data_IF_981316982166
#
_entry.id   IF_981316982166
#
_cell.length_a   1.000
_cell.length_b   1.000
_cell.length_c   1.000
_cell.angle_alpha   90.00
_cell.angle_beta   90.00
_cell.angle_gamma   90.00
#
_symmetry.space_group_name_H-M   'P 1'
#
loop_
_entity.id
_entity.type
_entity.pdbx_description
1 polymer ?
#
# COMPACT_ATOMS: atom_id res chain seq x y z
N UNK A 1 7.31 -33.43 -2.06
CA UNK A 1 8.53 -33.67 -2.13
C UNK A 1 9.34 -32.36 -2.09
N UNK A 2 8.98 -31.46 -1.10
CA UNK A 2 9.32 -30.17 -1.28
C UNK A 2 10.53 -29.78 -0.26
N UNK A 3 10.74 -30.49 0.67
CA UNK A 3 10.95 -29.73 2.18
C UNK A 3 12.89 -30.34 1.79
N UNK A 4 13.39 -30.78 0.91
CA UNK A 4 15.11 -31.06 0.48
C UNK A 4 15.34 -29.96 0.10
N UNK A 5 14.54 -29.05 -1.00
CA UNK A 5 14.90 -27.92 -1.80
C UNK A 5 15.61 -26.78 -0.91
N UNK A 6 14.29 -26.49 0.51
CA UNK A 6 14.25 -25.54 1.31
C UNK A 6 15.68 -25.38 2.33
N UNK A 7 16.05 -26.82 2.48
CA UNK A 7 16.86 -26.36 3.69
C UNK A 7 18.26 -26.85 3.24
N UNK A 8 18.60 -27.18 1.60
CA UNK A 8 19.96 -26.77 0.91
C UNK A 8 19.87 -25.62 0.66
N UNK A 9 18.78 -24.44 0.20
CA UNK A 9 18.94 -23.50 -0.21
C UNK A 9 19.65 -22.21 1.24
N UNK A 10 18.68 -22.88 2.32
CA UNK A 10 18.63 -22.34 3.78
C UNK A 10 20.65 -22.54 4.43
N UNK A 11 21.14 -24.13 4.20
CA UNK A 11 22.10 -23.90 4.40
C UNK A 11 23.51 -23.23 2.99
N UNK A 12 23.27 -22.86 2.44
CA UNK A 12 24.02 -22.24 1.24
C UNK A 12 23.90 -20.79 1.71
N UNK A 13 22.75 -20.33 1.93
CA UNK A 13 22.68 -19.11 2.89
C UNK A 13 23.32 -18.25 3.91
N UNK A 14 23.37 -19.67 4.66
CA UNK A 14 24.18 -19.57 6.00
C UNK A 14 25.61 -19.68 5.79
N UNK A 15 26.02 -20.24 5.32
CA UNK A 15 27.60 -20.63 4.63
C UNK A 15 28.46 -19.94 4.11
N UNK A 16 27.61 -18.64 3.30
CA UNK A 16 28.07 -17.26 3.26
C UNK A 16 28.26 -16.53 3.23
N UNK A 17 27.33 -16.41 4.85
CA UNK A 17 27.34 -14.72 5.71
C UNK A 17 26.30 -13.94 4.79
N UNK A 18 25.52 -14.32 3.79
CA UNK A 18 24.84 -13.28 3.50
C UNK A 18 23.39 -13.30 4.44
N UNK A 19 23.16 -14.02 5.21
CA UNK A 19 22.08 -13.69 6.23
C UNK A 19 22.50 -12.41 7.53
N UNK A 20 23.94 -12.00 7.38
CA UNK A 20 25.00 -10.57 8.16
C UNK A 20 24.04 -9.47 7.51
N UNK A 21 24.12 -9.56 5.83
CA UNK A 21 23.72 -8.99 5.21
C UNK A 21 21.93 -8.00 5.22
N UNK A 22 21.47 -9.36 5.08
CA UNK A 22 20.12 -9.34 5.01
C UNK A 22 19.19 -8.80 6.38
N UNK A 23 19.99 -9.26 7.40
CA UNK A 23 19.60 -9.01 8.85
C UNK A 23 20.20 -7.44 9.25
N UNK A 24 21.10 -7.19 8.76
CA UNK A 24 21.54 -5.55 9.19
C UNK A 24 20.84 -4.26 7.81
N UNK A 25 20.47 -5.38 6.82
CA UNK A 25 19.67 -4.59 6.17
C UNK A 25 18.25 -4.22 6.15
N UNK A 26 17.47 -4.94 7.01
CA UNK A 26 16.27 -4.95 7.78
C UNK A 26 16.02 -4.15 9.23
N UNK A 27 17.36 -3.92 9.71
CA UNK A 27 17.63 -3.34 10.83
C UNK A 27 17.65 -1.88 10.62
N UNK A 28 18.97 -1.50 9.25
CA UNK A 28 19.09 -0.68 8.98
C UNK A 28 17.73 0.33 8.10
N UNK A 29 16.75 -0.35 7.49
CA UNK A 29 15.95 -0.47 6.65
C UNK A 29 14.49 0.26 7.51
N UNK A 30 14.21 -0.90 8.47
CA UNK A 30 13.49 -0.30 10.04
C UNK A 30 13.86 0.85 10.74
N UNK A 31 14.73 1.41 10.83
CA UNK A 31 15.28 2.54 11.47
C UNK A 31 14.99 3.80 10.02
N UNK A 32 15.11 3.83 9.19
CA UNK A 32 14.46 4.45 8.16
C UNK A 32 13.16 4.47 8.54
N UNK A 33 12.66 3.77 8.09
CA UNK A 33 10.92 3.58 8.49
C UNK A 33 10.88 3.95 9.58
N UNK A 34 11.32 4.22 10.53
CA UNK A 34 10.88 4.83 12.03
C UNK A 34 11.15 6.20 12.05
N UNK A 35 12.51 6.36 11.46
CA UNK A 35 12.67 7.83 11.08
C UNK A 35 11.84 8.80 10.32
N UNK A 36 11.27 8.19 8.74
CA UNK A 36 10.34 8.94 8.01
C UNK A 36 9.02 8.93 8.56
N UNK A 37 8.66 8.12 9.65
CA UNK A 37 6.98 8.07 10.04
C UNK A 37 7.31 9.09 11.65
N UNK A 38 8.02 9.88 11.80
CA UNK A 38 8.39 10.66 12.45
C UNK A 38 8.44 11.92 11.58
N UNK A 39 9.01 12.34 10.35
CA UNK A 39 9.74 13.41 10.14
C UNK A 39 8.38 13.65 9.07
N UNK A 40 7.74 12.27 8.04
CA UNK A 40 7.26 12.83 6.92
C UNK A 40 5.62 13.51 7.15
N UNK A 41 5.09 13.03 8.59
CA UNK A 41 3.62 13.59 9.12
C UNK A 41 4.05 15.03 9.09
N UNK A 42 5.23 15.05 10.47
CA UNK A 42 5.42 16.46 10.65
C UNK A 42 6.06 17.40 9.36
N UNK A 43 6.25 16.85 8.30
CA UNK A 43 6.44 17.76 7.08
C UNK A 43 5.08 17.75 5.67
N UNK A 44 3.92 17.55 6.64
CA UNK A 44 2.73 17.29 6.25
C UNK A 44 3.03 16.58 4.53
N UNK A 45 4.13 15.42 4.68
CA UNK A 45 4.26 14.83 3.43
C UNK A 45 3.12 13.90 2.84
N UNK A 46 2.54 14.09 2.05
CA UNK A 46 1.66 13.16 1.84
C UNK A 46 1.59 11.76 1.76
N UNK A 47 0.61 10.75 1.99
CA UNK A 47 0.61 9.37 2.29
C UNK A 47 1.24 8.23 1.21
N UNK A 48 1.52 8.97 -0.23
CA UNK A 48 2.17 8.21 -1.40
C UNK A 48 3.68 8.53 -1.20
N UNK A 49 4.26 9.07 -0.19
CA UNK A 49 5.74 9.38 0.04
C UNK A 49 6.53 8.51 0.84
N UNK A 50 5.38 8.20 2.00
CA UNK A 50 6.01 6.75 3.12
C UNK A 50 5.64 5.41 2.05
N UNK A 51 4.67 5.95 1.26
CA UNK A 51 4.43 4.45 0.71
C UNK A 51 5.83 3.88 -0.79
N UNK A 52 6.09 5.46 -0.80
CA UNK A 52 7.46 5.10 -1.84
C UNK A 52 8.10 4.50 -0.71
N UNK A 53 8.95 4.87 -0.40
CA UNK A 53 10.28 4.50 0.52
C UNK A 53 10.42 3.40 0.69
N UNK A 54 8.99 2.46 1.55
CA UNK A 54 8.92 1.39 1.45
C UNK A 54 8.82 0.12 0.38
N UNK A 55 8.41 0.86 -0.81
CA UNK A 55 8.65 0.28 -1.71
C UNK A 55 10.16 0.30 -2.50
N UNK A 56 10.24 1.15 -2.39
CA UNK A 56 12.13 1.38 -2.61
C UNK A 56 13.00 0.48 -1.75
N UNK A 57 12.52 1.08 -0.34
CA UNK A 57 13.13 -0.34 1.01
C UNK A 57 12.67 -1.56 -0.10
N UNK A 58 11.81 -1.98 -0.12
CA UNK A 58 11.73 -3.65 -0.85
C UNK A 58 11.99 -4.25 -2.26
N UNK A 59 12.14 -2.95 -2.81
CA UNK A 59 12.72 -3.70 -4.04
C UNK A 59 14.76 -3.30 -3.88
N UNK A 60 15.07 -2.97 -3.00
CA UNK A 60 16.56 -2.42 -2.61
C UNK A 60 16.77 -3.77 -1.93
N UNK A 61 15.84 -4.33 -1.42
CA UNK A 61 16.56 -5.84 -0.47
C UNK A 61 17.30 -6.58 -1.57
N UNK A 62 16.42 -7.04 -2.76
CA UNK A 62 16.76 -7.90 -3.46
C UNK A 62 18.31 -7.42 -4.29
N UNK A 63 18.12 -6.10 -4.33
CA UNK A 63 19.51 -5.84 -4.95
C UNK A 63 20.31 -5.96 -3.80
N UNK A 64 20.18 -5.50 -2.54
CA UNK A 64 21.54 -5.80 -1.60
C UNK A 64 21.82 -7.00 -1.73
N UNK A 65 20.60 -7.84 -1.54
CA UNK A 65 21.33 -9.58 -1.93
C UNK A 65 21.91 -9.92 -3.25
N UNK A 66 21.50 -9.82 -4.20
CA UNK A 66 22.72 -9.86 -5.44
C UNK A 66 24.04 -8.79 -5.07
N UNK A 67 24.02 -7.85 -4.38
CA UNK A 67 25.42 -7.27 -4.63
C UNK A 67 26.35 -7.86 -3.52
N UNK A 68 25.56 -8.25 -2.32
CA UNK A 68 26.35 -9.21 -1.33
C UNK A 68 26.73 -10.53 -2.09
N UNK A 69 26.18 -11.22 -2.60
CA UNK A 69 26.52 -12.31 -3.66
C UNK A 69 27.50 -11.74 -4.87
N UNK A 70 27.66 -11.35 -5.19
CA UNK A 70 28.24 -10.31 -6.65
C UNK A 70 29.38 -10.07 -6.18
N UNK A 71 29.52 -9.44 -4.95
CA UNK A 71 30.77 -8.70 -4.70
C UNK A 71 31.30 -9.51 -3.61
N UNK A 72 31.03 -11.12 -3.13
CA UNK A 72 32.51 -11.82 -2.61
C UNK A 72 33.22 -11.18 -1.70
N UNK A 73 32.31 -11.00 -0.37
CA UNK A 73 32.76 -10.51 0.61
C UNK A 73 33.89 -11.05 1.36
N UNK A 74 34.85 -11.48 0.26
CA UNK A 74 36.10 -12.40 1.15
C UNK A 74 36.72 -11.59 2.13
N UNK A 75 37.05 -12.25 3.71
CA UNK A 75 37.63 -11.28 4.37
C UNK A 75 39.07 -11.50 4.21
N UNK A 76 39.87 -12.08 3.55
CA UNK A 76 40.73 -12.63 3.17
C UNK A 76 41.68 -11.58 2.36
N UNK A 77 41.94 -10.49 2.71
CA UNK A 77 42.70 -8.98 2.32
C UNK A 77 43.59 -9.21 1.37
N UNK A 78 43.60 -8.90 0.04
CA UNK A 78 44.66 -8.85 -0.97
C UNK A 78 46.08 -9.98 -0.74
N UNK A 79 46.09 -11.00 -0.84
CA UNK A 79 47.01 -11.59 -1.50
C UNK A 79 47.42 -11.47 -2.81
N UNK A 80 48.54 -10.84 -2.74
CA UNK A 80 49.49 -10.90 -4.11
C UNK A 80 50.41 -11.96 -3.94
N UNK A 81 49.57 -13.05 -4.62
CA UNK A 81 50.63 -14.51 -5.14
C UNK A 81 50.65 -13.71 -6.54
N UNK A 82 51.56 -13.21 -6.68
CA UNK A 82 52.25 -13.30 -8.16
C UNK A 82 51.61 -14.65 -9.50
N UNK A 83 51.26 -14.20 -10.30
CA UNK A 83 50.54 -15.48 -11.27
C UNK A 83 51.47 -16.29 -12.35
N UNK A 84 51.62 -17.27 -11.91
CA UNK A 84 52.15 -17.81 -13.19
C UNK A 84 51.55 -17.69 -14.18
N UNK A 85 52.84 -17.82 -15.53
CA UNK A 85 52.23 -17.34 -16.77
C UNK A 85 51.72 -18.56 -17.86
N UNK A 86 50.53 -18.68 -18.04
CA UNK A 86 49.74 -19.08 -18.75
C UNK A 86 48.11 -19.56 -18.42
N UNK A 87 47.46 -18.67 -18.76
CA UNK A 87 45.66 -19.36 -19.13
C UNK A 87 45.31 -18.07 -19.95
N UNK A 88 44.56 -17.94 -20.77
CA UNK A 88 43.61 -16.88 -21.26
C UNK A 88 42.17 -16.25 -19.89
N UNK A 89 42.73 -14.89 -20.55
CA UNK A 89 41.07 -14.43 -19.50
C UNK A 89 39.65 -14.75 -20.00
N UNK A 90 39.18 -15.31 -19.12
CA UNK A 90 37.99 -15.43 -19.31
C UNK A 90 36.99 -15.21 -17.84
N UNK A 91 36.89 -13.76 -17.52
CA UNK A 91 35.98 -13.40 -16.07
C UNK A 91 35.36 -12.23 -16.52
N UNK A 92 35.21 -11.59 -17.60
CA UNK A 92 34.95 -10.22 -17.39
C UNK A 92 32.96 -9.78 -17.99
N UNK A 93 32.26 -11.02 -18.49
CA UNK A 93 31.35 -10.77 -18.87
C UNK A 93 29.80 -10.82 -17.70
N UNK A 94 29.59 -11.19 -16.88
CA UNK A 94 28.97 -11.56 -15.79
C UNK A 94 28.36 -10.44 -14.88
N UNK A 95 29.51 -9.74 -14.53
CA UNK A 95 29.23 -8.25 -13.94
C UNK A 95 28.30 -7.62 -14.35
N UNK A 96 28.04 -7.22 -16.14
CA UNK A 96 27.25 -6.43 -16.40
C UNK A 96 26.00 -7.28 -16.63
N UNK A 97 25.54 -8.23 -16.63
CA UNK A 97 24.67 -9.07 -16.51
C UNK A 97 23.86 -8.61 -15.30
N UNK A 98 24.32 -8.41 -14.13
CA UNK A 98 23.73 -8.31 -13.13
C UNK A 98 23.69 -6.95 -12.76
N UNK A 99 24.28 -5.81 -13.56
CA UNK A 99 23.94 -4.05 -13.32
C UNK A 99 22.47 -4.62 -14.25
N UNK A 100 22.43 -5.46 -14.95
CA UNK A 100 21.36 -5.55 -15.99
C UNK A 100 20.13 -5.95 -15.71
N UNK A 101 20.10 -6.73 -14.82
CA UNK A 101 18.46 -7.34 -13.68
C UNK A 101 18.82 -6.23 -12.85
N UNK A 102 19.37 -5.75 -11.93
CA UNK A 102 19.10 -4.47 -10.93
C UNK A 102 18.39 -3.29 -11.66
N UNK A 103 18.97 -2.89 -12.91
CA UNK A 103 18.29 -1.63 -13.21
C UNK A 103 16.90 -2.24 -13.90
N UNK A 104 16.72 -3.84 -14.29
CA UNK A 104 15.17 -4.46 -14.71
C UNK A 104 14.43 -4.26 -13.87
N UNK A 105 15.03 -4.72 -12.82
CA UNK A 105 14.35 -4.73 -11.07
C UNK A 105 13.30 -2.98 -10.83
N UNK A 106 14.26 -2.16 -10.81
CA UNK A 106 14.45 -0.50 -10.39
C UNK A 106 12.98 -0.19 -11.29
N UNK A 107 13.17 -0.51 -12.56
CA UNK A 107 12.14 -0.39 -13.34
C UNK A 107 11.37 -0.46 -13.45
N UNK A 108 11.15 -1.92 -13.57
CA UNK A 108 10.01 -2.50 -12.91
C UNK A 108 9.34 -2.03 -11.61
N UNK A 109 9.95 -2.24 -10.87
CA UNK A 109 8.83 -1.70 -9.32
C UNK A 109 8.81 0.19 -9.73
N UNK A 110 9.48 0.74 -10.47
CA UNK A 110 9.34 2.24 -10.81
C UNK A 110 7.61 2.27 -11.74
N UNK A 111 8.16 1.62 -12.60
CA UNK A 111 6.89 1.25 -13.70
C UNK A 111 5.33 0.48 -13.01
N UNK A 112 5.75 0.13 -12.35
CA UNK A 112 4.27 -0.67 -11.23
C UNK A 112 4.30 0.33 -10.50
N UNK A 113 4.45 1.08 -9.83
CA UNK A 113 4.09 2.11 -8.60
C UNK A 113 3.93 3.33 -9.57
N UNK A 114 3.74 3.62 -11.19
CA UNK A 114 3.23 4.66 -11.71
C UNK A 114 2.18 3.99 -12.84
N UNK A 115 1.99 2.58 -13.20
CA UNK A 115 1.06 2.22 -14.24
C UNK A 115 0.11 1.34 -13.31
N UNK A 116 0.35 1.01 -12.14
CA UNK A 116 -0.94 0.28 -11.53
C UNK A 116 -1.61 1.31 -11.05
N UNK A 117 -3.27 1.40 -11.51
CA UNK A 117 -4.20 2.03 -10.78
C UNK A 117 -4.00 2.13 -9.14
N UNK A 118 -3.36 3.62 -8.90
CA UNK A 118 -3.71 3.90 -7.55
C UNK A 118 -4.97 3.46 -6.88
N UNK A 119 -4.90 2.11 -5.95
CA UNK A 119 -5.83 2.09 -5.14
C UNK A 119 -5.81 2.64 -3.88
N UNK A 120 -5.75 4.14 -4.35
CA UNK A 120 -6.27 4.81 -2.83
C UNK A 120 -6.92 4.27 -2.25
N UNK A 121 -6.76 3.51 -0.89
CA UNK A 121 -7.45 3.14 -0.05
C UNK A 121 -8.94 3.96 -0.27
N UNK A 122 -9.86 3.70 -0.79
CA UNK A 122 -11.03 4.89 -1.31
C UNK A 122 -11.62 4.76 0.51
N UNK A 123 -11.39 6.02 0.96
CA UNK A 123 -11.62 6.47 2.23
C UNK A 123 -13.32 6.52 1.69
N UNK A 124 -14.20 5.66 2.38
CA UNK A 124 -14.86 5.10 2.31
C UNK A 124 -15.81 6.28 3.51
N UNK A 125 -16.45 7.87 2.85
CA UNK A 125 -16.98 8.57 3.24
C UNK A 125 -18.23 7.93 3.54
N UNK A 126 -18.63 8.29 5.68
CA UNK A 126 -19.79 7.78 5.43
C UNK A 126 -20.32 8.70 5.40
N UNK A 127 -21.17 8.33 4.57
CA UNK A 127 -22.62 8.55 4.11
C UNK A 127 -23.63 8.28 5.45
N UNK A 128 -24.84 9.40 5.31
CA UNK A 128 -25.67 9.15 6.28
C UNK A 128 -27.53 9.43 5.02
N UNK A 129 -28.57 9.07 4.70
CA UNK A 129 -29.68 9.48 4.55
C UNK A 129 -30.90 8.82 5.77
N UNK A 130 -31.59 10.01 5.80
CA UNK A 130 -32.63 10.00 6.72
C UNK A 130 -33.74 9.12 5.59
N UNK A 131 -34.58 7.97 5.34
CA UNK A 131 -36.05 8.17 5.16
C UNK A 131 -37.08 8.71 5.38
N UNK A 132 -37.99 9.47 4.34
CA UNK A 132 -38.83 10.15 4.71
C UNK A 132 -39.97 9.44 5.35
N UNK A 133 -40.55 9.70 6.84
CA UNK A 133 -41.64 9.14 7.54
C UNK A 133 -42.67 8.82 6.78
N UNK A 134 -43.08 7.63 7.05
CA UNK A 134 -44.54 7.33 6.93
C UNK A 134 -45.77 8.25 7.86
N UNK A 135 -46.31 8.79 7.35
CA UNK A 135 -47.80 9.51 7.85
C UNK A 135 -48.78 8.39 8.14
N UNK A 136 -48.71 7.55 9.46
CA UNK A 136 -49.76 6.52 9.47
C UNK A 136 -51.27 7.15 10.13
N UNK A 137 -51.45 8.57 9.93
CA UNK A 137 -52.65 9.14 10.07
C UNK A 137 -53.18 9.70 8.96
N UNK A 138 -54.68 9.62 8.73
CA UNK A 138 -55.41 10.23 8.08
C UNK A 138 -55.26 11.94 7.71
N UNK A 139 -54.83 12.43 8.93
CA UNK A 139 -54.71 14.47 8.73
C UNK A 139 -52.93 14.62 8.08
N UNK A 140 -53.66 15.16 7.62
CA UNK A 140 -52.57 15.93 5.97
C UNK A 140 -51.59 17.08 7.19
N UNK A 141 -52.11 17.40 8.36
CA UNK A 141 -51.06 18.18 9.02
C UNK A 141 -49.55 17.42 9.62
N UNK A 142 -50.06 16.03 9.66
CA UNK A 142 -49.27 15.35 10.30
C UNK A 142 -47.99 14.76 9.48
N UNK A 143 -48.05 15.23 7.74
CA UNK A 143 -47.82 15.00 6.96
C UNK A 143 -46.33 16.07 6.93
N UNK A 144 -46.81 17.07 7.11
CA UNK A 144 -46.09 18.15 7.22
C UNK A 144 -45.12 18.38 8.20
N UNK A 145 -45.56 17.62 9.27
CA UNK A 145 -44.58 17.47 10.98
C UNK A 145 -43.60 16.20 10.84
N UNK A 146 -43.93 15.47 9.93
CA UNK A 146 -43.11 14.33 9.81
C UNK A 146 -42.30 14.90 8.68
N UNK A 147 -42.56 15.79 7.80
CA UNK A 147 -41.24 16.09 6.94
C UNK A 147 -40.78 17.31 7.99
N UNK A 148 -40.90 17.73 8.44
CA UNK A 148 -39.77 18.76 9.57
C UNK A 148 -39.02 18.52 10.18
N UNK A 149 -39.79 17.27 11.10
CA UNK A 149 -38.97 16.30 11.52
C UNK A 149 -37.60 15.49 11.35
N UNK A 150 -38.04 14.88 9.76
CA UNK A 150 -36.73 14.38 8.97
C UNK A 150 -36.29 16.10 8.59
N UNK A 151 -36.09 17.14 8.37
CA UNK A 151 -35.35 18.22 7.96
C UNK A 151 -34.45 18.33 9.14
N UNK A 152 -35.14 18.60 10.51
CA UNK A 152 -34.31 18.76 11.66
C UNK A 152 -33.30 17.80 11.96
N UNK A 153 -33.05 16.56 11.34
CA UNK A 153 -32.69 15.21 11.52
C UNK A 153 -31.59 15.70 10.73
N UNK A 154 -31.65 15.68 9.21
CA UNK A 154 -30.80 15.87 8.10
C UNK A 154 -29.94 17.19 9.05
N UNK A 155 -30.05 18.06 9.10
CA UNK A 155 -29.89 19.54 9.57
C UNK A 155 -28.71 19.21 11.06
N UNK A 156 -29.20 18.18 11.56
CA UNK A 156 -28.08 18.29 12.90
C UNK A 156 -27.39 17.19 12.60
N UNK A 157 -27.29 16.31 11.40
CA UNK A 157 -26.60 15.39 11.17
C UNK A 157 -25.58 16.22 10.45
N UNK A 158 -25.79 17.06 9.53
CA UNK A 158 -24.69 17.92 8.81
C UNK A 158 -23.97 18.82 9.41
N UNK A 159 -23.86 18.93 10.66
CA UNK A 159 -23.60 19.60 11.45
C UNK A 159 -22.23 18.65 11.91
N UNK A 160 -22.29 17.42 11.74
CA UNK A 160 -21.02 16.32 11.55
C UNK A 160 -20.18 16.47 10.59
N UNK A 161 -18.59 17.34 10.77
CA UNK A 161 -17.85 17.22 9.54
C UNK A 161 -17.37 15.71 8.61
N UNK A 162 -17.61 14.57 9.03
CA UNK A 162 -17.31 13.73 8.97
C UNK A 162 -18.56 12.61 7.96
N UNK A 163 -19.58 12.81 8.17
CA UNK A 163 -20.79 12.60 7.39
C UNK A 163 -20.95 13.19 6.28
N UNK A 164 -21.08 12.75 5.11
CA UNK A 164 -21.81 12.99 4.01
C UNK A 164 -23.27 13.11 3.95
N UNK A 165 -24.09 13.81 4.33
CA UNK A 165 -25.40 13.61 4.57
C UNK A 165 -26.00 14.06 3.02
N UNK A 166 -26.74 12.79 2.50
CA UNK A 166 -27.65 12.66 1.54
C UNK A 166 -29.18 13.89 1.47
N UNK A 167 -29.03 14.65 0.75
CA UNK A 167 -30.49 15.41 0.67
C UNK A 167 -31.77 15.30 0.58
N UNK A 168 -32.57 15.90 0.92
CA UNK A 168 -33.97 15.29 1.42
C UNK A 168 -34.46 14.97 0.26
N UNK A 169 -34.24 16.08 -0.73
CA UNK A 169 -34.69 15.57 -2.10
C UNK A 169 -34.84 14.34 -3.06
N UNK A 170 -33.18 13.99 -2.58
CA UNK A 170 -32.89 12.86 -3.67
C UNK A 170 -33.69 11.77 -2.74
N UNK A 171 -34.06 11.23 -1.13
CA UNK A 171 -34.53 10.08 -0.98
C UNK A 171 -36.01 10.35 -0.52
N UNK A 172 -36.86 11.24 -1.32
CA UNK A 172 -38.29 12.06 -1.52
C UNK A 172 -38.83 10.70 -2.11
N UNK A 173 -38.63 10.07 -3.43
CA UNK A 173 -39.02 8.62 -4.59
C UNK A 173 -38.77 8.08 -3.41
N UNK A 174 -38.33 7.76 -2.47
CA UNK A 174 -38.62 6.34 -1.49
C UNK A 174 -39.74 6.41 -0.39
N UNK A 175 -40.48 7.68 -0.04
CA UNK A 175 -41.48 7.76 0.80
C UNK A 175 -42.42 6.10 0.76
N UNK A 176 -43.26 6.11 -0.04
CA UNK A 176 -44.13 5.64 -0.67
C UNK A 176 -43.20 3.49 -1.24
N UNK A 177 -42.61 3.44 -0.87
CA UNK A 177 -41.64 2.59 -1.74
C UNK A 177 -41.40 1.75 -0.60
N UNK A 178 -41.56 0.37 -0.68
CA UNK A 178 -41.16 -1.18 0.35
C UNK A 178 -39.69 -1.55 -0.15
N UNK A 179 -39.04 -0.66 -0.90
CA UNK A 179 -37.60 -1.56 -1.38
C UNK A 179 -36.43 -1.49 -0.55
N UNK A 180 -35.96 -2.25 -0.61
CA UNK A 180 -35.35 -2.98 0.34
C UNK A 180 -33.98 -1.48 0.71
N UNK A 181 -33.80 -1.24 1.93
CA UNK A 181 -33.14 -0.49 2.87
C UNK A 181 -31.38 -0.44 2.00
N UNK A 182 -31.27 -2.29 2.22
CA UNK A 182 -29.83 -2.34 1.87
C UNK A 182 -29.83 -1.76 0.43
N UNK A 183 -30.38 -1.93 -0.49
CA UNK A 183 -30.25 -1.38 -2.22
C UNK A 183 -30.14 0.08 -1.91
N UNK A 184 -31.06 0.31 -1.58
CA UNK A 184 -31.50 1.88 -1.63
C UNK A 184 -29.38 2.61 -0.66
N UNK A 185 -29.34 2.38 0.18
CA UNK A 185 -28.35 2.22 0.61
C UNK A 185 -26.62 2.33 -0.23
N UNK A 186 -26.99 1.48 -1.28
CA UNK A 186 -25.92 1.47 -2.41
C UNK A 186 -26.02 2.36 -3.02
N UNK A 187 -27.64 2.35 -3.51
CA UNK A 187 -27.68 3.33 -4.34
C UNK A 187 -27.35 4.57 -4.47
N UNK A 188 -27.23 5.20 -3.23
CA UNK A 188 -27.23 6.32 -2.77
C UNK A 188 -25.53 6.51 -2.11
N UNK A 189 -24.43 5.51 -1.66
CA UNK A 189 -23.47 5.74 -1.52
C UNK A 189 -22.59 5.40 -3.09
N UNK A 190 -22.96 5.75 -4.04
CA UNK A 190 -22.23 5.43 -5.61
C UNK A 190 -22.40 6.91 -5.96
N UNK A 191 -23.30 7.78 -5.74
CA UNK A 191 -23.77 9.60 -5.69
C UNK A 191 -22.77 10.60 -4.37
#
# INVERSE_FOLDING_TARGET
MDHVFMSGFFEEVKRRKVYRVAVAYIIVAGGIIQIASAVFPAWELPNWSQRLLIVLLLSGFPIALILAWAFDVTPEGVRVTAPPPSLPAYHRGRRNLFILLTIGVMLSAITGFFLLPRASARKLDKSIAVLPFQNLSDDKENAYFADGIQDDILTNLSKIGELKVISRTSVMPYRDKSTNVREIGKQRREQ
#
